data_IF_799686609452
#
_entry.id   IF_799686609452
#
_cell.length_a   1.000
_cell.length_b   1.000
_cell.length_c   1.000
_cell.angle_alpha   90.00
_cell.angle_beta   90.00
_cell.angle_gamma   90.00
#
_symmetry.space_group_name_H-M   'P 1'
#
loop_
_entity.id
_entity.type
_entity.pdbx_description
1 polymer ?
#
# COMPACT_ATOMS: atom_id res chain seq x y z
N UNK A 1 6.61 -1.16 0.95
CA UNK A 1 6.86 -0.46 -0.57
C UNK A 1 7.79 -1.08 -1.10
N UNK A 2 9.40 -0.95 -0.59
CA UNK A 2 10.46 -1.15 -1.54
C UNK A 2 10.05 -2.57 -2.23
N UNK A 3 9.92 -3.67 -1.90
CA UNK A 3 8.97 -4.83 -1.47
C UNK A 3 7.66 -5.14 -2.67
N UNK A 4 7.13 -3.93 -2.69
CA UNK A 4 6.49 -4.21 -3.65
C UNK A 4 6.70 -3.41 -5.45
N UNK A 5 7.54 -2.45 -5.42
CA UNK A 5 7.92 -1.43 -6.31
C UNK A 5 8.90 -2.34 -7.02
N UNK A 6 9.83 -2.98 -6.72
CA UNK A 6 11.02 -3.46 -7.59
C UNK A 6 10.38 -4.72 -7.56
N UNK A 7 9.88 -5.88 -7.58
CA UNK A 7 9.19 -6.44 -8.04
C UNK A 7 8.79 -6.21 -9.56
N UNK A 8 7.71 -5.21 -9.18
CA UNK A 8 7.06 -4.77 -10.28
C UNK A 8 7.47 -3.59 -11.45
N UNK A 9 8.28 -3.22 -10.98
CA UNK A 9 9.97 -2.88 -12.16
C UNK A 9 10.55 -4.20 -12.96
N UNK A 10 10.76 -5.19 -12.37
CA UNK A 10 10.93 -6.02 -13.21
C UNK A 10 10.30 -6.95 -13.71
N UNK A 11 9.14 -6.87 -13.36
CA UNK A 11 7.81 -7.41 -13.74
C UNK A 11 7.36 -6.80 -15.14
N UNK A 12 7.57 -5.40 -15.41
CA UNK A 12 7.28 -4.44 -16.12
C UNK A 12 8.59 -4.73 -17.03
N UNK A 13 9.58 -4.80 -16.60
CA UNK A 13 10.88 -4.63 -18.02
C UNK A 13 10.88 -6.43 -18.26
N UNK A 14 10.03 -7.19 -18.00
CA UNK A 14 9.80 -8.98 -18.75
C UNK A 14 9.14 -8.48 -19.84
N UNK A 15 7.98 -7.71 -19.57
CA UNK A 15 6.91 -7.93 -19.97
C UNK A 15 6.73 -6.60 -21.43
N UNK A 16 7.14 -5.37 -20.88
CA UNK A 16 7.51 -4.39 -22.01
C UNK A 16 8.84 -4.03 -22.22
N UNK A 17 10.13 -4.99 -21.59
CA UNK A 17 11.34 -5.03 -22.37
C UNK A 17 11.89 -5.46 -23.40
N UNK A 18 10.58 -5.51 -24.51
CA UNK A 18 11.15 -5.85 -25.84
C UNK A 18 11.21 -4.59 -26.51
N UNK A 19 12.22 -5.00 -27.50
CA UNK A 19 12.44 -3.76 -28.55
C UNK A 19 11.54 -3.12 -29.46
N UNK A 20 11.41 -2.08 -29.27
CA UNK A 20 9.66 -1.33 -30.03
C UNK A 20 10.45 -0.34 -31.05
N UNK A 21 10.99 -0.60 -32.36
CA UNK A 21 11.46 -0.79 -33.32
C UNK A 21 12.87 -0.09 -33.66
N UNK A 22 13.68 -0.78 -32.72
CA UNK A 22 15.21 -0.84 -32.32
C UNK A 22 15.58 0.05 -31.09
N UNK A 23 14.88 0.59 -30.87
CA UNK A 23 15.27 1.47 -29.24
C UNK A 23 15.15 0.71 -28.07
N UNK A 24 15.97 0.21 -27.27
CA UNK A 24 15.88 -0.65 -26.25
C UNK A 24 14.62 0.35 -25.47
N UNK A 25 13.49 0.24 -25.11
CA UNK A 25 12.70 1.43 -23.84
C UNK A 25 12.66 0.40 -22.68
N UNK A 26 13.58 -0.04 -21.51
CA UNK A 26 13.63 -0.12 -20.52
C UNK A 26 13.28 0.45 -19.54
N UNK A 27 11.93 0.11 -19.00
CA UNK A 27 11.56 1.15 -17.61
C UNK A 27 12.44 0.76 -16.29
N UNK A 28 13.39 2.06 -16.69
CA UNK A 28 14.18 1.93 -15.63
C UNK A 28 13.73 2.36 -14.51
N UNK A 29 14.20 1.74 -13.23
CA UNK A 29 14.29 2.50 -11.46
C UNK A 29 15.07 3.87 -11.58
N UNK A 30 14.08 5.14 -11.94
CA UNK A 30 15.18 6.58 -12.32
C UNK A 30 14.90 7.21 -10.96
N UNK A 31 15.76 8.32 -11.19
CA UNK A 31 15.11 9.05 -9.56
C UNK A 31 13.98 9.70 -9.61
N UNK A 32 12.91 9.79 -10.66
CA UNK A 32 11.41 10.24 -10.33
C UNK A 32 10.58 9.23 -9.89
N UNK A 33 11.25 7.98 -10.15
CA UNK A 33 10.50 6.83 -9.47
C UNK A 33 10.83 6.69 -7.89
N UNK A 34 12.28 7.14 -7.27
CA UNK A 34 12.49 7.32 -5.76
C UNK A 34 11.53 8.78 -5.14
N UNK A 35 11.48 9.80 -5.54
CA UNK A 35 10.04 10.69 -5.59
C UNK A 35 9.08 10.04 -5.38
N UNK A 36 8.45 8.60 -6.15
CA UNK A 36 6.95 8.30 -6.04
C UNK A 36 7.28 7.23 -4.90
N UNK A 37 8.28 6.86 -4.57
CA UNK A 37 8.29 6.02 -3.08
C UNK A 37 8.02 7.10 -2.22
N UNK A 38 9.06 8.29 -2.17
CA UNK A 38 8.73 9.11 -1.09
C UNK A 38 7.08 9.13 -0.75
N UNK A 39 6.34 10.24 -1.53
CA UNK A 39 5.05 10.18 -1.81
C UNK A 39 4.15 9.10 -1.28
N UNK A 40 4.61 7.85 -1.92
CA UNK A 40 3.30 6.59 -1.60
C UNK A 40 4.08 6.85 0.71
N UNK A 41 4.65 6.43 0.76
CA UNK A 41 5.23 6.40 2.09
C UNK A 41 4.47 7.05 3.15
N UNK A 42 3.94 8.35 2.31
CA UNK A 42 3.39 9.62 3.29
C UNK A 42 1.79 9.23 3.12
N UNK A 43 1.58 8.18 1.83
CA UNK A 43 0.17 8.20 1.82
C UNK A 43 -0.39 6.73 2.98
N UNK A 44 0.79 5.92 3.03
CA UNK A 44 0.72 4.79 3.65
C UNK A 44 0.51 5.15 5.22
N UNK A 45 1.19 5.92 5.92
CA UNK A 45 1.15 6.41 6.86
C UNK A 45 -0.09 7.00 7.60
N UNK A 46 -0.33 8.30 6.38
CA UNK A 46 -1.93 8.60 6.58
C UNK A 46 -2.97 7.80 6.60
N UNK A 47 -3.27 6.72 6.62
CA UNK A 47 -3.57 5.56 5.85
C UNK A 47 -3.77 4.52 7.48
N UNK A 48 -2.44 4.54 7.79
CA UNK A 48 -2.19 3.38 8.94
C UNK A 48 -2.44 4.48 10.24
N UNK A 49 -1.95 5.64 10.51
CA UNK A 49 -2.48 6.45 11.79
C UNK A 49 -3.52 6.82 11.61
N UNK A 50 -4.34 6.98 11.25
CA UNK A 50 -6.40 7.63 11.06
C UNK A 50 -6.42 6.27 11.66
N UNK A 51 -6.00 4.76 11.25
CA UNK A 51 -6.68 3.38 11.97
C UNK A 51 -6.20 3.18 13.04
N UNK A 52 -4.83 3.40 13.29
CA UNK A 52 -4.72 3.69 15.03
C UNK A 52 -5.09 4.56 15.94
N UNK A 53 -5.93 5.66 15.62
CA UNK A 53 -6.61 6.54 15.84
C UNK A 53 -7.80 6.14 15.92
N UNK A 54 -8.96 5.58 15.16
CA UNK A 54 -10.72 4.71 15.38
C UNK A 54 -10.17 3.84 15.90
N UNK A 55 -9.10 2.78 16.46
CA UNK A 55 -9.08 1.68 17.40
C UNK A 55 -9.15 1.91 18.67
N UNK A 56 -8.16 3.08 19.01
CA UNK A 56 -7.76 3.74 20.18
C UNK A 56 -9.57 4.70 20.61
N UNK A 57 -9.80 5.28 19.94
CA UNK A 57 -11.36 6.09 19.94
C UNK A 57 -12.32 4.51 20.71
N UNK A 58 -12.41 3.69 19.53
CA UNK A 58 -13.53 2.70 19.96
C UNK A 58 -12.99 1.99 21.54
N UNK A 59 -11.53 1.96 21.40
CA UNK A 59 -11.40 1.16 23.07
C UNK A 59 -11.79 1.88 24.33
N UNK A 60 -11.84 3.40 23.83
CA UNK A 60 -12.19 4.33 25.10
C UNK A 60 -13.22 4.69 25.17
N UNK A 61 -14.16 3.82 23.93
CA UNK A 61 -15.64 3.76 23.99
C UNK A 61 -16.09 2.27 24.98
N UNK A 62 -15.53 1.74 25.11
CA UNK A 62 -15.17 0.48 25.65
C UNK A 62 -15.47 -0.84 25.17
N UNK A 63 -15.62 -0.22 23.70
CA UNK A 63 -15.77 -1.28 22.80
C UNK A 63 -14.90 -2.92 22.81
N UNK A 64 -14.88 -4.36 22.61
CA UNK A 64 -13.95 -5.12 22.78
C UNK A 64 -13.03 -5.14 21.36
N UNK A 65 -12.31 -5.44 21.65
CA UNK A 65 -10.75 -5.23 20.90
C UNK A 65 -11.09 -5.81 19.48
N UNK A 66 -11.60 -6.67 19.44
CA UNK A 66 -11.75 -7.65 18.30
C UNK A 66 -13.00 -7.26 17.19
N UNK A 67 -13.57 -6.42 17.85
CA UNK A 67 -14.93 -5.91 17.34
C UNK A 67 -14.68 -4.12 16.51
N UNK A 68 -13.68 -3.79 17.74
CA UNK A 68 -13.44 -2.13 17.27
C UNK A 68 -12.13 -2.18 15.82
N UNK A 69 -11.16 -3.20 15.70
CA UNK A 69 -10.49 -3.41 14.57
C UNK A 69 -11.27 -3.94 13.27
N UNK A 70 -12.33 -5.02 13.71
CA UNK A 70 -12.80 -5.30 12.04
C UNK A 70 -14.03 -4.34 12.12
N UNK A 71 -14.55 -3.30 12.84
CA UNK A 71 -15.31 -2.09 12.45
C UNK A 71 -14.24 -0.98 11.59
N UNK A 72 -13.37 -0.66 12.39
CA UNK A 72 -12.14 0.21 12.13
C UNK A 72 -12.22 0.01 10.64
N UNK A 73 -11.78 -1.53 10.29
CA UNK A 73 -11.11 -2.01 8.91
C UNK A 73 -12.36 -1.75 7.95
N UNK A 74 -13.39 -2.42 8.30
CA UNK A 74 -14.02 -1.77 7.32
C UNK A 74 -14.46 -0.71 6.76
N UNK A 75 -15.03 0.23 7.99
CA UNK A 75 -15.23 1.85 7.36
C UNK A 75 -14.32 2.50 6.68
N UNK A 76 -12.71 2.01 6.45
CA UNK A 76 -11.56 2.68 5.81
C UNK A 76 -11.37 1.78 4.30
N UNK A 77 -11.92 0.64 4.22
CA UNK A 77 -12.03 -0.07 2.77
C UNK A 77 -12.26 0.72 2.01
N UNK A 78 -13.53 1.76 2.39
CA UNK A 78 -13.98 2.48 1.52
C UNK A 78 -13.16 3.92 0.63
N UNK A 79 -12.87 4.51 2.07
CA UNK A 79 -11.57 5.48 1.41
C UNK A 79 -10.42 5.00 0.83
N UNK A 80 -9.48 4.03 1.25
CA UNK A 80 -8.56 3.46 0.65
C UNK A 80 -8.59 2.95 -0.67
N UNK A 81 -9.27 1.94 -0.86
CA UNK A 81 -10.09 2.14 -2.55
C UNK A 81 -10.31 3.25 -3.05
N UNK A 82 -10.95 4.71 -2.66
CA UNK A 82 -11.54 5.71 -3.76
C UNK A 82 -9.77 6.36 -3.62
N UNK A 83 -8.84 6.49 -2.59
CA UNK A 83 -7.65 6.58 -3.12
C UNK A 83 -6.58 6.30 -3.60
N UNK A 84 -7.06 5.14 -3.62
CA UNK A 84 -6.03 3.61 -4.59
C UNK A 84 -6.23 4.16 -5.92
N UNK A 85 -7.56 3.86 -6.23
CA UNK A 85 -8.53 4.17 -7.75
C UNK A 85 -8.07 5.61 -8.57
N UNK A 86 -8.08 6.85 -7.17
CA UNK A 86 -8.13 7.77 -8.34
C UNK A 86 -6.46 7.94 -8.45
N UNK A 87 -5.29 7.68 -7.44
CA UNK A 87 -3.81 7.90 -7.81
C UNK A 87 -3.49 6.79 -9.07
N UNK A 88 -4.46 5.72 -9.15
CA UNK A 88 -4.33 4.76 -10.35
C UNK A 88 -4.83 5.53 -11.71
N UNK A 89 -5.84 6.43 -11.69
CA UNK A 89 -6.00 7.01 -12.64
C UNK A 89 -5.14 8.41 -12.76
N UNK A 90 -4.76 9.25 -11.57
CA UNK A 90 -3.92 10.21 -12.19
C UNK A 90 -2.86 9.69 -12.82
N UNK A 91 -1.88 8.53 -12.29
CA UNK A 91 -0.72 7.81 -12.75
C UNK A 91 -0.86 7.56 -14.44
N UNK A 92 -2.42 7.04 -14.59
CA UNK A 92 -2.64 6.49 -16.04
C UNK A 92 -2.11 7.51 -17.42
N UNK A 93 -2.90 9.12 -16.99
CA UNK A 93 -2.05 10.12 -17.67
C UNK A 93 -0.55 9.88 -17.37
N UNK A 94 0.05 10.35 -16.46
CA UNK A 94 1.57 10.36 -16.75
C UNK A 94 2.37 9.37 -17.04
N UNK A 95 1.72 8.41 -17.19
CA UNK A 95 2.70 7.40 -17.85
C UNK A 95 3.02 7.33 -19.60
N UNK A 96 2.27 8.65 -20.04
CA UNK A 96 2.70 9.10 -21.31
C UNK A 96 3.86 9.56 -21.48
N UNK A 97 3.98 10.53 -20.38
CA UNK A 97 5.09 11.15 -20.21
C UNK A 97 6.79 10.20 -20.26
N UNK A 98 7.78 10.37 -21.22
CA UNK A 98 8.77 9.55 -21.05
C UNK A 98 9.88 10.13 -19.39
N UNK A 99 9.53 11.03 -19.58
CA UNK A 99 10.29 11.37 -18.48
C UNK A 99 9.53 11.31 -17.11
N UNK A 100 8.33 11.08 -16.71
CA UNK A 100 7.91 10.98 -15.44
C UNK A 100 7.11 9.66 -15.56
N UNK A 101 7.44 8.48 -16.88
CA UNK A 101 6.92 7.14 -16.73
C UNK A 101 7.30 6.36 -15.50
N UNK A 102 8.71 6.29 -14.99
CA UNK A 102 9.07 5.67 -13.93
C UNK A 102 8.43 6.35 -12.63
N UNK A 103 8.38 7.55 -12.35
CA UNK A 103 7.33 7.83 -11.18
C UNK A 103 6.01 7.30 -11.02
N UNK A 104 5.25 7.37 -12.02
CA UNK A 104 3.83 6.62 -12.46
C UNK A 104 4.19 5.30 -11.74
N UNK A 105 4.82 4.59 -12.93
CA UNK A 105 5.42 3.14 -12.61
C UNK A 105 5.28 2.81 -11.00
N UNK A 106 6.07 3.46 -10.41
CA UNK A 106 6.67 2.96 -9.54
C UNK A 106 5.35 3.44 -8.51
N UNK A 107 4.71 4.73 -8.36
CA UNK A 107 3.44 4.66 -7.43
C UNK A 107 2.37 3.48 -7.90
N UNK A 108 1.97 3.60 -9.05
CA UNK A 108 1.40 2.18 -9.20
C UNK A 108 1.09 0.95 -8.75
N UNK A 109 2.82 0.34 -8.61
CA UNK A 109 2.98 -0.86 -8.20
C UNK A 109 2.78 -0.67 -6.76
N UNK A 110 3.56 0.76 -6.42
CA UNK A 110 3.77 1.01 -5.07
C UNK A 110 2.28 1.19 -3.89
N UNK A 111 1.46 1.77 -4.53
CA UNK A 111 0.01 1.63 -4.50
C UNK A 111 -0.99 0.26 -4.01
N UNK A 112 -0.87 -0.71 -5.08
CA UNK A 112 -1.31 -1.46 -5.38
C UNK A 112 -0.90 -2.84 -4.07
N UNK A 113 0.33 -2.84 -4.13
CA UNK A 113 1.18 -3.88 -2.89
C UNK A 113 1.18 -3.34 -1.58
N UNK A 114 0.95 -1.74 -1.67
CA UNK A 114 0.96 -1.27 0.01
C UNK A 114 -0.72 -1.61 0.24
N UNK A 115 -1.80 -1.21 -0.39
CA UNK A 115 -3.02 -1.80 -0.10
C UNK A 115 -3.58 -3.23 0.25
N UNK A 116 -2.79 -3.83 -0.37
CA UNK A 116 -2.69 -5.33 -0.39
C UNK A 116 -1.52 -5.24 1.25
N UNK A 117 -0.87 -5.39 1.34
CA UNK A 117 0.00 -5.20 2.43
C UNK A 117 -0.82 -4.73 3.58
N UNK A 118 -0.74 -3.24 3.51
CA UNK A 118 -2.45 -2.71 4.87
C UNK A 118 -3.62 -3.81 5.09
N UNK A 119 -4.23 -4.63 4.26
CA UNK A 119 -4.89 -4.88 4.67
C UNK A 119 -5.24 -6.71 4.86
N UNK A 120 -3.62 -7.03 4.81
CA UNK A 120 -3.49 -8.27 5.38
C UNK A 120 -2.48 -8.12 6.88
N UNK A 121 -1.98 -7.49 6.55
CA UNK A 121 -0.41 -7.43 7.80
C UNK A 121 -0.98 -6.86 8.68
N UNK A 122 -1.84 -5.30 8.70
CA UNK A 122 -2.24 -4.85 10.23
C UNK A 122 -3.45 -5.53 10.48
N UNK A 123 -4.02 -6.60 9.93
CA UNK A 123 -4.83 -7.17 11.25
C UNK A 123 -3.95 -8.46 11.60
N UNK A 124 -3.28 -8.90 10.69
CA UNK A 124 -2.48 -10.01 11.33
C UNK A 124 -1.37 -9.64 13.00
N UNK A 125 -0.89 -8.44 12.20
CA UNK A 125 0.59 -8.16 13.28
C UNK A 125 -0.59 -7.71 14.26
N UNK A 126 -1.93 -6.88 14.37
CA UNK A 126 -2.94 -6.59 15.36
C UNK A 126 -3.37 -8.10 16.12
N UNK A 127 -3.98 -8.85 15.46
CA UNK A 127 -4.31 -10.24 16.06
C UNK A 127 -2.70 -11.11 16.49
N UNK A 128 -1.82 -10.70 16.17
CA UNK A 128 -0.57 -11.30 17.13
C UNK A 128 -0.62 -10.46 18.36
N UNK A 129 0.22 -9.11 18.56
CA UNK A 129 0.15 -8.64 19.42
C UNK A 129 -1.42 -8.31 20.52
N UNK A 130 -2.07 -8.73 20.16
CA UNK A 130 -3.46 -8.58 21.00
C UNK A 130 -3.86 -9.44 21.44
N UNK A 131 -3.47 -10.58 20.54
CA UNK A 131 -3.97 -12.40 21.40
C UNK A 131 -4.21 -12.29 22.72
N UNK A 132 -5.07 -12.32 23.12
CA UNK A 132 -4.74 -12.30 25.02
C UNK A 132 -3.91 -13.94 25.12
N UNK A 133 -2.84 -13.77 25.82
CA UNK A 133 -2.33 -15.09 25.97
C UNK A 133 -3.10 -15.77 27.36
N UNK A 134 -4.60 -16.28 26.37
CA UNK A 134 -4.58 -17.75 27.17
C UNK A 134 -3.86 -18.64 27.65
N UNK A 135 -2.63 -18.51 28.27
CA UNK A 135 -2.25 -19.60 28.63
C UNK A 135 -1.25 -19.80 30.17
N UNK A 136 -2.46 -19.13 31.41
CA UNK A 136 -1.83 -19.33 32.51
C UNK A 136 -3.22 -19.70 33.34
N UNK A 137 -4.26 -19.59 33.05
CA UNK A 137 -5.60 -20.52 33.73
C UNK A 137 -5.29 -22.25 33.18
N UNK A 138 -5.63 -23.13 34.30
CA UNK A 138 -5.58 -24.68 34.02
C UNK A 138 -4.26 -25.31 34.06
N UNK A 139 -3.77 -25.85 34.28
CA UNK A 139 -3.38 -26.84 35.24
C UNK A 139 -2.73 -26.18 36.31
#
# INVERSE_FOLDING_TARGET
MLIGIMPGFWLLNILYGGPIGGYPNPTFFTATAMIGMIALAGIVIRNSVVLLDFIHMAQDEGTPLEEAIVQSVAVRTRPIMLTAGTTLLANWVITLDPVFSGLAWAIIFGIVTSTLFTLVVVPLVYWQIYRPRTSERLV
#
